data_IF_258998059931
#
_entry.id   IF_258998059931
#
_cell.length_a   1.000
_cell.length_b   1.000
_cell.length_c   1.000
_cell.angle_alpha   90.00
_cell.angle_beta   90.00
_cell.angle_gamma   90.00
#
_symmetry.space_group_name_H-M   'P 1'
#
loop_
_entity.id
_entity.type
_entity.pdbx_description
1 polymer ?
#
# COMPACT_ATOMS: atom_id res chain seq x y z
N UNK A 1 -26.24 -18.18 -14.92
CA UNK A 1 -26.36 -16.61 -14.79
C UNK A 1 -25.24 -16.16 -15.21
N UNK A 2 -24.78 -15.50 -16.15
CA UNK A 2 -23.78 -14.45 -15.79
C UNK A 2 -24.09 -12.68 -14.88
N UNK A 3 -24.76 -12.62 -15.01
CA UNK A 3 -25.86 -11.27 -14.15
C UNK A 3 -25.57 -10.06 -14.91
N UNK A 4 -25.35 -9.01 -13.98
CA UNK A 4 -25.62 -7.79 -14.54
C UNK A 4 -23.99 -7.41 -15.01
N UNK A 5 -24.53 -5.93 -16.25
CA UNK A 5 -23.33 -5.52 -16.61
C UNK A 5 -23.23 -3.85 -16.72
N UNK A 6 -22.36 -3.43 -16.78
CA UNK A 6 -22.14 -2.33 -16.80
C UNK A 6 -22.24 -1.82 -18.40
N UNK A 7 -23.06 -0.75 -18.75
CA UNK A 7 -23.01 0.27 -19.85
C UNK A 7 -21.55 1.10 -20.01
N UNK A 8 -21.62 1.36 -21.30
CA UNK A 8 -19.98 2.45 -21.41
C UNK A 8 -20.13 3.94 -20.40
N UNK A 9 -21.20 4.41 -20.11
CA UNK A 9 -21.08 5.34 -19.24
C UNK A 9 -20.97 4.70 -17.29
N UNK A 10 -20.58 3.37 -17.23
CA UNK A 10 -20.26 2.97 -16.07
C UNK A 10 -21.71 2.75 -15.17
N UNK A 11 -22.98 3.06 -15.94
CA UNK A 11 -24.10 2.47 -14.88
C UNK A 11 -24.35 1.18 -14.91
N UNK A 12 -25.16 0.54 -13.85
CA UNK A 12 -25.86 -0.77 -14.32
C UNK A 12 -26.99 -0.97 -15.50
N UNK A 13 -26.69 -1.79 -16.03
CA UNK A 13 -27.86 -2.13 -17.15
C UNK A 13 -28.86 -2.80 -16.28
N UNK A 14 -30.44 -2.08 -16.54
CA UNK A 14 -30.85 -2.87 -15.64
C UNK A 14 -31.48 -4.26 -16.34
N UNK A 15 -31.30 -4.87 -17.08
CA UNK A 15 -31.56 -6.25 -17.95
C UNK A 15 -30.15 -7.14 -17.80
N UNK A 16 -30.70 -8.26 -16.69
CA UNK A 16 -29.55 -9.13 -16.47
C UNK A 16 -29.65 -10.30 -16.99
N UNK A 17 -28.26 -10.85 -17.79
CA UNK A 17 -27.82 -12.01 -18.68
C UNK A 17 -27.88 -13.72 -17.54
N UNK A 18 -28.90 -13.67 -18.00
CA UNK A 18 -29.75 -14.89 -17.72
C UNK A 18 -28.92 -15.98 -17.94
N UNK A 19 -28.12 -16.71 -19.32
CA UNK A 19 -27.56 -17.60 -19.86
C UNK A 19 -26.09 -17.53 -19.41
N UNK A 20 -26.11 -19.03 -19.11
CA UNK A 20 -24.54 -19.11 -19.36
C UNK A 20 -23.49 -19.48 -20.49
N UNK A 21 -22.49 -19.41 -20.18
CA UNK A 21 -21.63 -19.75 -20.97
C UNK A 21 -21.29 -21.35 -21.98
N UNK A 22 -21.60 -21.86 -20.94
CA UNK A 22 -21.94 -23.28 -21.11
C UNK A 22 -23.60 -23.77 -22.00
N UNK A 23 -24.43 -22.71 -21.88
CA UNK A 23 -25.87 -22.39 -22.72
C UNK A 23 -25.80 -21.81 -23.81
N UNK A 24 -25.09 -21.24 -23.92
CA UNK A 24 -24.98 -20.18 -25.09
C UNK A 24 -25.75 -18.68 -24.68
N UNK A 25 -25.56 -17.97 -25.25
CA UNK A 25 -25.84 -16.06 -24.82
C UNK A 25 -26.45 -16.14 -26.31
N UNK A 26 -27.73 -15.64 -25.53
CA UNK A 26 -28.75 -14.56 -26.79
C UNK A 26 -27.67 -13.55 -27.89
N UNK A 27 -28.03 -13.10 -28.84
CA UNK A 27 -27.52 -12.12 -29.60
C UNK A 27 -27.83 -11.37 -28.67
N UNK A 28 -28.63 -10.72 -28.04
CA UNK A 28 -28.77 -9.43 -26.92
C UNK A 28 -27.72 -9.38 -26.16
N UNK A 29 -27.91 -10.05 -25.16
CA UNK A 29 -26.95 -10.90 -24.27
C UNK A 29 -25.38 -10.72 -24.44
N UNK A 30 -25.09 -11.01 -25.52
CA UNK A 30 -23.90 -11.27 -25.98
C UNK A 30 -23.61 -9.93 -26.39
N UNK A 31 -24.45 -8.71 -27.41
CA UNK A 31 -23.92 -7.55 -27.15
C UNK A 31 -23.64 -6.52 -25.97
N UNK A 32 -24.43 -6.81 -25.36
CA UNK A 32 -24.61 -6.16 -23.75
C UNK A 32 -23.28 -6.80 -22.68
N UNK A 33 -22.76 -8.18 -23.55
CA UNK A 33 -21.52 -8.44 -22.82
C UNK A 33 -20.69 -7.98 -23.24
N UNK A 34 -20.10 -7.26 -24.69
CA UNK A 34 -19.27 -6.76 -25.61
C UNK A 34 -18.77 -5.39 -25.37
N UNK A 35 -19.89 -4.81 -25.21
CA UNK A 35 -20.02 -3.41 -25.07
C UNK A 35 -19.17 -2.99 -23.22
N UNK A 36 -19.16 -3.87 -22.52
CA UNK A 36 -18.36 -3.56 -21.19
C UNK A 36 -17.22 -4.48 -21.12
N UNK A 37 -17.21 -5.41 -22.35
CA UNK A 37 -15.58 -6.41 -22.31
C UNK A 37 -14.92 -5.36 -23.27
N UNK A 38 -15.78 -4.28 -24.09
CA UNK A 38 -14.71 -3.13 -25.01
C UNK A 38 -13.95 -2.15 -24.37
N UNK A 39 -14.99 -1.53 -23.23
CA UNK A 39 -15.04 -0.64 -22.57
C UNK A 39 -13.22 -0.80 -21.57
N UNK A 40 -13.66 -2.53 -21.15
CA UNK A 40 -12.42 -2.39 -19.98
C UNK A 40 -10.96 -2.75 -20.86
N UNK A 41 -10.54 -3.43 -22.12
CA UNK A 41 -9.93 -3.51 -22.95
C UNK A 41 -9.42 -1.84 -23.44
N UNK A 42 -10.38 -0.72 -22.76
CA UNK A 42 -9.59 0.28 -23.97
C UNK A 42 -9.37 1.26 -22.11
N UNK A 43 -10.06 1.09 -21.23
CA UNK A 43 -9.71 1.75 -20.11
C UNK A 43 -8.45 0.94 -19.62
N UNK A 44 -8.08 -0.40 -20.07
CA UNK A 44 -6.57 -0.92 -19.63
C UNK A 44 -5.62 -0.10 -20.54
N UNK A 45 -5.93 0.30 -21.72
CA UNK A 45 -4.77 0.98 -22.49
C UNK A 45 -4.51 2.32 -22.52
N UNK A 46 -5.55 3.27 -21.96
CA UNK A 46 -5.30 4.29 -21.46
C UNK A 46 -4.48 4.33 -20.01
N UNK A 47 -4.88 3.49 -19.07
CA UNK A 47 -4.61 3.35 -18.01
C UNK A 47 -2.93 2.83 -17.87
N UNK A 48 -2.78 2.16 -18.50
CA UNK A 48 -1.32 1.79 -19.11
C UNK A 48 -0.42 3.25 -19.20
N UNK A 49 -0.96 3.53 -20.28
CA UNK A 49 -0.07 4.87 -20.93
C UNK A 49 0.30 5.77 -19.78
N UNK A 50 -0.89 6.35 -18.50
CA UNK A 50 -0.53 7.26 -17.87
C UNK A 50 0.02 6.60 -16.73
N UNK A 51 0.03 5.72 -16.30
CA UNK A 51 0.66 4.62 -14.97
C UNK A 51 2.34 4.97 -15.80
N UNK A 52 2.69 4.76 -16.63
CA UNK A 52 3.94 5.10 -18.02
C UNK A 52 4.33 6.01 -17.47
N UNK A 53 3.86 7.40 -18.03
CA UNK A 53 4.05 8.60 -17.70
C UNK A 53 4.18 9.04 -16.16
N UNK A 54 2.90 8.66 -15.41
CA UNK A 54 3.39 8.90 -14.03
C UNK A 54 4.77 8.12 -13.36
N UNK A 55 5.11 7.19 -13.47
CA UNK A 55 6.14 6.53 -13.16
C UNK A 55 7.93 6.94 -13.56
N UNK A 56 7.77 7.51 -15.16
CA UNK A 56 8.44 8.30 -15.48
C UNK A 56 9.18 9.71 -14.69
N UNK A 57 7.65 10.58 -14.58
CA UNK A 57 7.91 11.77 -13.32
C UNK A 57 7.94 11.56 -12.06
N UNK A 58 7.82 10.66 -11.88
CA UNK A 58 8.01 10.68 -10.37
C UNK A 58 9.51 9.82 -10.09
N UNK A 59 10.12 8.88 -10.93
CA UNK A 59 11.85 8.96 -11.10
C UNK A 59 11.95 10.33 -11.21
N UNK A 60 11.91 11.38 -12.33
CA UNK A 60 12.83 12.54 -12.25
C UNK A 60 12.80 13.09 -11.00
N UNK A 61 11.84 13.49 -10.12
CA UNK A 61 11.99 13.83 -8.91
C UNK A 61 12.61 13.17 -7.74
N UNK A 62 12.73 11.91 -8.04
CA UNK A 62 13.04 11.09 -6.75
C UNK A 62 14.59 10.85 -7.15
N UNK A 63 15.15 11.09 -8.19
CA UNK A 63 16.68 10.44 -8.57
C UNK A 63 17.56 11.04 -7.87
N UNK A 64 17.51 12.46 -7.04
CA UNK A 64 18.22 12.74 -6.09
C UNK A 64 18.13 12.22 -4.57
N UNK A 65 17.17 11.39 -4.27
CA UNK A 65 17.31 10.87 -3.23
C UNK A 65 17.95 9.27 -3.13
N UNK A 66 18.82 10.00 -2.05
CA UNK A 66 19.82 9.06 -2.12
C UNK A 66 20.48 8.62 -0.53
N UNK A 67 20.53 8.06 0.12
CA UNK A 67 21.14 7.96 1.39
C UNK A 67 22.61 8.25 1.24
N UNK A 68 23.67 9.05 2.01
CA UNK A 68 24.46 9.73 2.11
C UNK A 68 24.96 9.74 3.62
N UNK A 69 24.09 9.57 4.50
CA UNK A 69 24.58 9.73 6.07
C UNK A 69 23.99 8.53 6.80
N UNK A 70 24.94 8.28 7.83
CA UNK A 70 24.21 7.47 8.82
C UNK A 70 23.03 8.25 9.76
N UNK A 71 23.66 9.51 10.13
CA UNK A 71 22.62 10.36 11.19
C UNK A 71 22.51 11.91 10.71
N UNK A 72 21.36 12.37 11.04
CA UNK A 72 21.39 13.69 10.40
C UNK A 72 21.21 14.63 11.75
N UNK A 73 21.12 13.81 12.70
CA UNK A 73 21.12 14.40 14.13
C UNK A 73 19.74 15.14 14.69
N UNK A 74 18.48 14.69 13.49
CA UNK A 74 17.67 15.03 14.06
C UNK A 74 16.84 14.46 15.53
N UNK A 75 16.86 15.60 16.54
CA UNK A 75 15.62 14.65 17.61
C UNK A 75 14.19 14.63 17.69
N UNK A 76 13.90 14.98 16.34
CA UNK A 76 11.88 15.27 15.80
C UNK A 76 11.65 13.60 15.36
N UNK A 77 10.78 13.72 16.05
CA UNK A 77 10.20 12.49 15.66
C UNK A 77 8.85 12.32 15.50
N UNK A 78 7.77 11.02 14.88
CA UNK A 78 6.59 10.85 14.80
C UNK A 78 6.39 10.31 15.52
N UNK A 79 5.05 10.56 16.96
CA UNK A 79 4.91 9.46 18.30
C UNK A 79 3.86 8.68 17.36
N UNK A 80 3.89 7.63 17.43
CA UNK A 80 2.66 6.64 16.78
C UNK A 80 2.23 5.81 18.47
N UNK A 81 1.15 5.73 18.74
CA UNK A 81 0.33 5.06 19.65
C UNK A 81 -0.73 4.18 19.01
N UNK A 82 -0.46 2.73 20.46
CA UNK A 82 -1.60 1.97 19.83
C UNK A 82 -3.28 2.67 20.10
N UNK A 83 -3.75 2.29 19.37
CA UNK A 83 -5.08 2.65 18.96
C UNK A 83 -5.57 1.35 19.91
N UNK A 84 -6.68 1.49 20.76
CA UNK A 84 -7.70 0.19 21.13
C UNK A 84 -8.46 -0.75 20.20
N UNK A 85 -7.47 -1.72 19.75
CA UNK A 85 -8.59 -3.24 19.31
C UNK A 85 -7.50 -3.66 18.15
N UNK A 86 -7.76 -4.76 18.09
CA UNK A 86 -7.35 -5.89 17.87
C UNK A 86 -6.31 -5.53 16.01
N UNK A 87 -7.58 -5.07 15.43
CA UNK A 87 -7.02 -4.91 13.96
C UNK A 87 -5.39 -3.35 14.11
N UNK A 88 -6.11 -2.30 15.24
CA UNK A 88 -5.01 -1.65 15.65
C UNK A 88 -3.81 -2.03 15.85
N UNK A 89 -3.78 -3.41 16.60
CA UNK A 89 -2.50 -3.21 17.29
C UNK A 89 -1.70 -4.32 15.47
N UNK A 90 -1.69 -4.90 15.33
CA UNK A 90 -1.03 -5.77 13.40
C UNK A 90 -0.60 -4.30 12.95
N UNK A 91 -1.52 -3.15 12.28
CA UNK A 91 -1.19 -2.34 11.98
C UNK A 91 0.09 -1.59 12.49
N UNK A 92 -0.30 -1.26 14.22
CA UNK A 92 0.91 -0.84 15.16
C UNK A 92 2.40 -1.36 14.32
N UNK A 93 2.67 -3.03 14.49
CA UNK A 93 3.04 -3.64 14.74
C UNK A 93 4.16 -3.32 13.13
N UNK A 94 3.29 -3.51 12.25
CA UNK A 94 3.89 -3.61 10.90
C UNK A 94 4.65 -2.10 10.74
N UNK A 95 3.66 -0.86 11.25
CA UNK A 95 4.27 0.42 11.31
C UNK A 95 5.69 0.31 12.05
N UNK A 96 6.03 -0.40 12.71
CA UNK A 96 7.32 -0.09 13.95
C UNK A 96 8.10 -0.88 13.01
N UNK A 97 7.97 -2.39 12.44
CA UNK A 97 8.80 -2.96 12.29
C UNK A 97 10.27 -2.39 11.59
N UNK A 98 10.95 -2.23 11.42
CA UNK A 98 12.17 -2.04 10.56
C UNK A 98 12.30 -0.32 10.61
N UNK A 99 12.11 0.13 11.76
CA UNK A 99 12.12 1.77 12.03
C UNK A 99 13.13 1.78 13.10
N UNK A 100 13.35 3.16 13.35
CA UNK A 100 14.25 3.87 14.15
C UNK A 100 13.85 4.44 15.48
N UNK A 101 14.44 4.08 16.94
CA UNK A 101 13.84 4.93 17.57
C UNK A 101 14.33 6.24 17.97
N UNK A 102 13.43 7.30 17.73
CA UNK A 102 13.82 8.72 18.11
C UNK A 102 14.05 9.04 19.05
N UNK A 103 13.60 8.66 20.15
CA UNK A 103 14.05 8.71 22.08
C UNK A 103 13.78 7.46 22.88
N UNK A 104 15.05 7.86 24.22
CA UNK A 104 15.23 6.36 25.24
C UNK A 104 13.44 5.86 25.46
N UNK A 105 13.35 4.69 25.52
CA UNK A 105 12.17 4.51 26.14
C UNK A 105 12.52 3.46 27.10
N UNK A 106 11.96 3.83 28.68
CA UNK A 106 12.07 3.56 30.09
C UNK A 106 10.55 2.77 30.37
N UNK A 107 11.25 1.76 31.13
CA UNK A 107 9.52 1.03 32.02
C UNK A 107 10.29 1.73 33.46
N UNK A 108 9.58 2.47 34.35
CA UNK A 108 10.38 2.14 35.88
C UNK A 108 11.54 2.85 35.94
N UNK A 109 12.37 2.24 35.98
CA UNK A 109 13.99 2.41 36.33
C UNK A 109 14.54 2.01 35.37
N UNK A 110 13.99 1.03 34.53
CA UNK A 110 14.88 0.40 33.69
C UNK A 110 14.69 0.62 32.42
N UNK A 111 15.49 1.03 31.47
CA UNK A 111 15.72 1.06 30.37
C UNK A 111 15.45 -0.16 28.86
N UNK A 112 14.78 -0.18 28.37
CA UNK A 112 14.29 -1.33 27.06
C UNK A 112 14.77 -0.79 26.16
N UNK A 113 14.84 -0.05 25.78
CA UNK A 113 15.10 0.77 24.21
C UNK A 113 15.89 2.02 24.18
N UNK A 114 16.84 1.83 23.49
CA UNK A 114 17.74 3.10 23.78
C UNK A 114 17.46 3.95 22.43
N UNK A 115 17.65 5.20 22.14
CA UNK A 115 17.72 6.09 21.27
C UNK A 115 18.54 5.16 19.94
N UNK A 116 17.97 5.71 18.20
CA UNK A 116 18.85 5.36 17.57
C UNK A 116 19.03 3.43 17.42
N UNK A 117 18.08 2.88 18.16
CA UNK A 117 18.19 1.41 18.03
C UNK A 117 16.79 0.96 17.08
N UNK A 118 17.03 -0.01 16.09
CA UNK A 118 16.62 -0.27 15.43
C UNK A 118 15.22 -1.54 16.08
N UNK A 119 14.18 -0.95 15.47
CA UNK A 119 13.03 -1.81 15.93
C UNK A 119 13.21 -3.29 15.32
N UNK A 120 13.22 -4.16 15.82
CA UNK A 120 12.90 -5.69 15.41
C UNK A 120 11.93 -6.38 16.24
N UNK A 121 10.99 -7.23 15.60
CA UNK A 121 10.23 -8.16 16.35
C UNK A 121 10.41 -8.60 17.58
N UNK A 122 11.59 -8.66 18.36
CA UNK A 122 11.65 -9.11 19.68
C UNK A 122 11.78 -7.82 20.80
N UNK A 123 11.73 -6.35 19.84
CA UNK A 123 11.35 -5.31 20.58
C UNK A 123 9.98 -5.17 20.85
N UNK A 124 9.13 -5.11 19.48
CA UNK A 124 7.85 -4.84 19.34
C UNK A 124 7.00 -5.52 20.18
N UNK A 125 7.59 -7.31 20.27
CA UNK A 125 6.77 -7.98 21.08
C UNK A 125 6.76 -7.62 22.76
N UNK A 126 7.46 -6.58 23.19
CA UNK A 126 7.47 -6.27 24.53
C UNK A 126 6.96 -4.95 24.23
N UNK A 127 7.33 -4.35 23.93
CA UNK A 127 5.92 -3.08 23.51
C UNK A 127 4.42 -3.43 23.95
N UNK A 128 3.99 -4.52 23.24
CA UNK A 128 2.89 -4.51 23.05
C UNK A 128 2.67 -5.38 24.33
N UNK A 129 3.66 -6.04 25.06
CA UNK A 129 3.20 -6.84 26.50
C UNK A 129 2.91 -5.84 27.34
N UNK A 130 3.65 -4.53 27.30
CA UNK A 130 4.02 -3.85 28.64
C UNK A 130 3.11 -2.42 27.87
N UNK A 131 2.15 -2.71 27.12
CA UNK A 131 1.19 -1.97 26.84
C UNK A 131 2.04 0.14 26.33
N UNK A 132 3.10 -0.15 26.26
CA UNK A 132 3.97 1.09 26.02
C UNK A 132 2.98 2.34 25.61
N UNK A 133 3.97 3.24 26.38
CA UNK A 133 3.50 4.92 25.94
C UNK A 133 3.58 5.15 24.29
N UNK A 134 3.04 6.03 23.78
CA UNK A 134 3.17 6.62 22.57
C UNK A 134 4.80 6.81 22.04
N UNK A 135 4.99 5.71 20.92
CA UNK A 135 6.79 5.25 20.71
C UNK A 135 7.03 7.06 19.44
N UNK A 136 7.91 7.39 20.23
CA UNK A 136 8.60 8.45 19.68
C UNK A 136 9.23 7.49 17.92
N UNK A 137 9.22 7.63 16.59
CA UNK A 137 9.84 7.11 15.81
C UNK A 137 10.92 8.07 14.79
N UNK A 138 11.47 7.76 13.92
CA UNK A 138 12.33 8.44 13.38
C UNK A 138 12.16 8.26 11.96
N UNK A 139 11.55 9.61 11.10
CA UNK A 139 10.79 9.14 9.52
C UNK A 139 11.20 9.93 8.59
N UNK A 140 11.60 9.87 7.35
CA UNK A 140 12.05 10.39 6.24
C UNK A 140 11.46 11.73 6.65
N UNK A 141 10.57 12.00 6.52
CA UNK A 141 9.42 13.23 6.68
C UNK A 141 10.34 14.29 7.90
N UNK A 142 11.08 13.79 9.10
CA UNK A 142 11.16 14.72 9.98
C UNK A 142 13.12 14.73 9.82
N UNK A 143 13.56 14.43 8.96
CA UNK A 143 15.37 14.35 8.63
C UNK A 143 15.52 15.96 8.19
N UNK A 144 16.39 16.43 8.95
CA UNK A 144 16.83 17.50 8.63
C UNK A 144 17.84 17.94 7.14
N UNK A 145 17.45 16.99 6.39
CA UNK A 145 18.19 16.84 4.98
C UNK A 145 16.95 17.58 4.12
N UNK A 146 17.76 18.16 3.04
CA UNK A 146 16.08 18.57 1.94
C UNK A 146 16.72 17.60 0.14
N UNK A 147 17.69 17.22 0.36
CA UNK A 147 18.09 16.36 -0.74
C UNK A 147 18.66 15.17 -0.51
N UNK A 148 18.57 14.73 0.55
CA UNK A 148 19.03 13.21 0.67
C UNK A 148 18.52 12.42 2.24
N UNK A 149 18.32 11.71 2.10
CA UNK A 149 17.91 11.10 3.63
C UNK A 149 19.28 10.23 4.36
N UNK A 150 18.66 10.29 5.73
CA UNK A 150 20.02 9.41 6.96
C UNK A 150 19.37 8.10 6.76
N UNK A 151 20.12 7.49 6.85
CA UNK A 151 20.70 5.85 7.16
C UNK A 151 19.30 5.51 8.51
N UNK A 152 19.20 6.68 9.61
CA UNK A 152 18.48 6.39 10.65
C UNK A 152 17.14 6.69 10.71
N UNK A 153 17.07 7.56 9.63
CA UNK A 153 15.52 8.10 9.27
C UNK A 153 14.60 7.30 8.24
N UNK A 154 15.77 6.60 7.55
CA UNK A 154 14.96 5.53 6.34
C UNK A 154 14.59 4.26 7.49
N UNK A 155 15.67 4.02 7.90
CA UNK A 155 15.27 2.42 8.87
C UNK A 155 16.34 1.19 7.52
N UNK A 156 15.33 0.07 8.21
CA UNK A 156 15.35 -1.20 7.43
C UNK A 156 15.17 -1.24 6.05
N UNK A 157 15.90 -1.75 5.30
CA UNK A 157 15.67 -1.86 3.85
C UNK A 157 14.53 -2.75 3.74
N UNK A 158 13.95 -3.00 2.54
CA UNK A 158 12.75 -3.91 2.34
C UNK A 158 13.42 -5.26 1.62
N UNK A 159 14.93 -5.13 1.32
CA UNK A 159 15.42 -6.52 0.74
C UNK A 159 15.82 -7.34 1.55
N UNK A 160 17.08 -6.62 2.63
CA UNK A 160 17.67 -7.07 3.42
C UNK A 160 16.87 -7.03 4.50
N UNK A 161 17.10 -7.91 5.91
CA UNK A 161 17.20 -7.91 7.51
C UNK A 161 17.95 -6.68 7.81
N UNK A 162 18.69 -6.04 7.46
CA UNK A 162 19.72 -4.92 8.29
C UNK A 162 19.00 -3.59 7.66
N UNK A 163 19.41 -2.24 8.18
CA UNK A 163 19.90 -1.06 8.09
C UNK A 163 19.91 -0.89 6.83
N UNK A 164 19.81 -0.10 5.82
CA UNK A 164 19.65 0.35 4.42
C UNK A 164 21.58 0.93 4.67
N UNK A 165 22.23 0.46 3.30
CA UNK A 165 23.74 0.94 3.18
C UNK A 165 23.74 2.22 2.85
N UNK A 166 25.11 2.98 3.28
CA UNK A 166 24.84 3.99 2.40
C UNK A 166 25.72 3.71 0.57
N UNK A 167 25.17 4.49 -0.04
CA UNK A 167 24.66 5.00 -1.18
C UNK A 167 23.60 4.40 -2.11
N UNK A 168 22.69 3.61 -1.14
CA UNK A 168 21.80 3.04 -2.43
C UNK A 168 20.31 4.18 -2.19
N UNK A 169 19.99 4.08 -3.40
CA UNK A 169 19.26 4.79 -4.19
C UNK A 169 17.54 4.69 -3.68
N UNK A 170 17.74 4.81 -2.68
CA UNK A 170 16.36 4.46 -2.27
C UNK A 170 14.85 5.35 -3.13
N UNK A 171 15.12 6.09 -3.16
CA UNK A 171 13.87 6.91 -4.26
C UNK A 171 13.51 6.04 -5.63
N UNK A 172 14.71 5.63 -6.00
CA UNK A 172 14.37 4.77 -7.17
C UNK A 172 13.51 3.68 -7.30
N UNK A 173 14.31 2.87 -5.96
CA UNK A 173 13.98 1.47 -5.53
C UNK A 173 12.07 1.89 -5.33
N UNK A 174 11.89 3.16 -4.35
CA UNK A 174 10.48 3.14 -3.44
C UNK A 174 9.31 3.75 -5.07
N UNK A 175 9.83 4.21 -6.40
CA UNK A 175 8.98 4.50 -7.66
C UNK A 175 8.88 2.68 -8.58
N UNK A 176 9.80 1.91 -8.49
CA UNK A 176 9.68 1.08 -9.27
C UNK A 176 8.76 -0.03 -7.95
N UNK A 177 8.65 -0.12 -7.03
CA UNK A 177 7.82 -0.79 -5.82
C UNK A 177 6.29 -0.26 -6.23
N UNK A 178 6.02 0.95 -6.42
CA UNK A 178 5.12 1.69 -6.40
C UNK A 178 4.19 1.34 -8.08
N UNK A 179 5.40 1.40 -8.67
CA UNK A 179 4.70 0.75 -10.75
C UNK A 179 4.20 -0.70 -10.58
N UNK A 180 4.53 -1.61 -9.89
CA UNK A 180 4.06 -3.06 -9.24
C UNK A 180 3.34 -3.12 -8.72
N UNK A 181 2.70 -2.15 -7.89
CA UNK A 181 1.85 -2.16 -7.11
C UNK A 181 0.10 -1.52 -8.08
N UNK A 182 0.53 -0.30 -9.04
CA UNK A 182 -0.33 0.24 -9.55
C UNK A 182 -0.84 -0.45 -10.97
N UNK A 183 0.45 -1.00 -11.62
CA UNK A 183 -0.27 -1.77 -12.91
C UNK A 183 -0.88 -3.10 -12.08
N UNK A 184 -0.77 -3.89 -11.07
CA UNK A 184 -1.27 -5.02 -10.95
C UNK A 184 -2.84 -4.74 -10.65
N UNK A 185 -3.19 -3.51 -9.98
CA UNK A 185 -4.28 -2.75 -9.73
C UNK A 185 -5.10 -2.51 -11.18
N UNK A 186 -4.35 -2.02 -11.93
CA UNK A 186 -4.70 -1.76 -13.22
C UNK A 186 -5.42 -2.81 -13.76
N UNK A 187 -4.56 -3.66 -14.02
CA UNK A 187 -5.32 -4.94 -14.88
C UNK A 187 -6.47 -5.48 -13.84
N UNK A 188 -6.44 -5.86 -12.51
CA UNK A 188 -7.47 -6.38 -11.73
C UNK A 188 -8.55 -5.53 -11.77
N UNK A 189 -8.56 -4.09 -11.46
CA UNK A 189 -9.86 -3.29 -11.59
C UNK A 189 -10.34 -3.15 -12.65
N UNK A 190 -9.73 -2.87 -14.25
CA UNK A 190 -10.39 -2.72 -15.47
C UNK A 190 -11.01 -3.98 -16.10
N UNK A 191 -10.21 -5.30 -16.14
CA UNK A 191 -10.73 -6.42 -16.52
C UNK A 191 -11.95 -6.55 -16.10
N UNK A 192 -12.11 -6.92 -14.60
CA UNK A 192 -13.10 -7.01 -14.01
C UNK A 192 -14.31 -6.47 -13.42
N UNK A 193 -13.84 -4.65 -13.65
CA UNK A 193 -15.02 -4.08 -13.99
C UNK A 193 -16.02 -4.03 -14.64
N UNK A 194 -16.07 -4.99 -15.69
CA UNK A 194 -17.23 -5.38 -16.14
C UNK A 194 -18.07 -6.29 -16.27
N UNK A 195 -17.94 -7.36 -15.42
CA UNK A 195 -18.81 -7.98 -14.42
C UNK A 195 -19.04 -7.94 -13.22
N UNK A 196 -19.88 -7.10 -12.76
CA UNK A 196 -20.67 -7.24 -11.36
C UNK A 196 -21.38 -8.29 -11.23
N UNK A 197 -20.33 -9.09 -10.30
CA UNK A 197 -20.72 -10.00 -9.27
C UNK A 197 -21.46 -9.58 -8.31
N UNK A 198 -22.46 -8.48 -7.94
CA UNK A 198 -23.31 -8.22 -7.06
C UNK A 198 -23.73 -9.47 -6.43
N UNK A 199 -23.13 -9.76 -5.44
CA UNK A 199 -23.82 -10.88 -4.67
C UNK A 199 -25.32 -9.64 -4.09
N UNK A 200 -26.17 -10.11 -4.73
CA UNK A 200 -27.46 -9.30 -4.33
C UNK A 200 -27.71 -9.76 -2.64
N UNK A 201 -27.42 -8.46 -1.99
CA UNK A 201 -27.64 -8.58 -0.55
C UNK A 201 -29.55 -8.51 -0.28
N UNK A 202 -30.09 -8.77 -1.16
CA UNK A 202 -31.48 -8.36 -1.00
C UNK A 202 -32.24 -9.59 -1.39
N UNK A 203 -31.58 -10.74 -1.60
CA UNK A 203 -32.40 -11.79 -2.24
C UNK A 203 -32.05 -13.47 -1.12
N UNK A 204 -32.11 -12.40 0.52
CA UNK A 204 -32.14 -13.34 1.16
C UNK A 204 -33.92 -13.10 2.04
N UNK A 205 -34.68 -14.18 1.35
CA UNK A 205 -36.04 -14.52 1.65
C UNK A 205 -36.67 -15.68 2.14
N UNK A 206 -37.19 -15.81 2.59
CA UNK A 206 -36.98 -17.47 3.14
C UNK A 206 -38.03 -18.46 2.36
N UNK A 207 -36.87 -19.28 1.85
CA UNK A 207 -37.76 -21.15 1.89
C UNK A 207 -36.94 -22.18 2.42
#
# INVERSE_FOLDING_TARGET
>A
MRGLMSDPQGQMIDLPIQSNLREGLSLTEYIISCYGARKGVVDTAIRTSDAGYLTRRLVEVVQHIVVRRTDCGTVRGISVSPRNGMMADRIFIQTLIGRVLADDIYIGSRCIATRNQDIGVGLVNRFITFRAQPISIRTPFTCRSTSWICQLCYGRSQLMTNLVELGEAVGIMQSIYWRTGYSINIIRTSYWRSIHKGYCRTCASPF
#
